data_IF_751264808566
#
_entry.id   IF_751264808566
#
_cell.length_a   1.000
_cell.length_b   1.000
_cell.length_c   1.000
_cell.angle_alpha   90.00
_cell.angle_beta   90.00
_cell.angle_gamma   90.00
#
_symmetry.space_group_name_H-M   'P 1'
#
loop_
_entity.id
_entity.type
_entity.pdbx_description
1 polymer ?
#
# COMPACT_ATOMS: atom_id res chain seq x y z
N UNK A 1 13.09 18.27 0.69
CA UNK A 1 13.69 17.35 1.02
C UNK A 1 12.57 16.43 0.69
N UNK A 2 12.69 15.38 0.53
CA UNK A 2 11.92 14.22 -0.29
C UNK A 2 11.11 13.35 0.35
N UNK A 3 10.16 13.57 0.95
CA UNK A 3 9.59 12.78 2.41
C UNK A 3 8.03 12.44 1.59
N UNK A 4 8.72 11.53 0.35
CA UNK A 4 7.61 10.44 -0.13
C UNK A 4 7.41 9.21 0.97
N UNK A 5 6.09 9.12 0.70
CA UNK A 5 5.42 7.58 1.16
C UNK A 5 5.09 6.76 0.01
N UNK A 6 5.61 5.46 0.53
CA UNK A 6 4.87 4.56 -0.11
C UNK A 6 3.66 3.65 0.25
N UNK A 7 2.91 4.00 -0.59
CA UNK A 7 1.45 2.78 0.02
C UNK A 7 1.94 1.37 -0.57
N UNK A 8 1.43 0.77 0.62
CA UNK A 8 1.29 -0.88 0.02
C UNK A 8 -0.43 -1.53 0.55
N UNK A 9 -1.17 -2.52 -0.93
CA UNK A 9 -1.70 -3.62 -1.01
C UNK A 9 -1.02 -4.49 -0.15
N UNK A 10 -0.98 -5.05 0.90
CA UNK A 10 -0.25 -6.35 1.32
C UNK A 10 -1.19 -7.67 0.78
N UNK A 11 -0.24 -8.48 0.06
CA UNK A 11 -1.04 -10.09 -0.53
C UNK A 11 -0.44 -10.88 -0.25
N UNK A 12 -0.56 -12.04 -0.31
CA UNK A 12 0.10 -13.18 0.28
C UNK A 12 1.35 -13.33 -0.81
N UNK A 13 0.64 -13.25 -2.20
CA UNK A 13 1.78 -13.39 -2.80
C UNK A 13 2.17 -12.41 -4.09
N UNK A 14 1.85 -11.18 -4.10
CA UNK A 14 2.43 -9.67 -4.25
C UNK A 14 1.43 -8.73 -4.42
N UNK A 15 2.37 -7.21 -3.80
CA UNK A 15 1.71 -6.61 -3.62
C UNK A 15 1.64 -5.19 -4.34
N UNK A 16 0.67 -4.57 -4.12
CA UNK A 16 0.49 -3.38 -5.05
C UNK A 16 1.10 -2.25 -4.35
N UNK A 17 1.72 -1.03 -5.15
CA UNK A 17 2.35 0.18 -5.08
C UNK A 17 2.31 0.94 -5.21
N UNK A 18 2.02 2.28 -4.41
CA UNK A 18 1.83 3.57 -4.70
C UNK A 18 3.03 4.31 -4.25
N UNK A 19 3.09 5.20 -4.83
CA UNK A 19 4.61 6.33 -4.42
C UNK A 19 3.57 7.71 -4.30
N UNK A 20 3.69 8.74 -3.14
CA UNK A 20 3.54 9.96 -3.29
C UNK A 20 3.77 11.54 -3.76
N UNK A 21 3.71 12.19 -4.54
CA UNK A 21 4.83 13.80 -4.52
C UNK A 21 5.11 13.78 -3.31
N UNK A 22 6.66 14.32 -3.44
CA UNK A 22 7.09 15.55 -2.94
C UNK A 22 6.30 15.75 -1.14
N UNK A 23 5.52 16.50 -1.77
CA UNK A 23 4.61 17.99 -1.24
C UNK A 23 3.26 17.08 -0.39
N UNK A 24 3.93 15.41 -0.49
CA UNK A 24 2.48 14.28 0.30
C UNK A 24 1.17 14.94 -0.09
N UNK A 25 0.64 15.13 -1.29
CA UNK A 25 -0.73 15.54 -1.85
C UNK A 25 -1.40 14.53 -2.86
N UNK A 26 -0.72 13.92 -3.79
CA UNK A 26 -1.03 13.13 -4.54
C UNK A 26 -0.65 12.00 -4.57
N UNK A 27 -1.49 11.09 -4.39
CA UNK A 27 -1.03 9.18 -4.97
C UNK A 27 -0.91 8.49 -6.25
N UNK A 28 0.11 8.43 -6.55
CA UNK A 28 -0.23 7.89 -8.17
C UNK A 28 0.49 5.91 -7.83
N UNK A 29 0.17 5.36 -8.50
CA UNK A 29 0.54 3.87 -8.82
C UNK A 29 2.05 3.68 -8.96
N UNK A 30 2.62 2.89 -8.51
CA UNK A 30 3.87 2.64 -8.77
C UNK A 30 4.16 1.34 -9.44
N UNK A 31 3.54 0.24 -9.01
CA UNK A 31 3.98 -0.82 -9.26
C UNK A 31 3.61 -2.48 -8.57
N UNK A 32 3.79 -3.55 -8.75
CA UNK A 32 2.91 -4.31 -8.74
C UNK A 32 4.18 -5.23 -8.36
N UNK A 33 4.45 -5.50 -7.24
CA UNK A 33 5.78 -6.82 -6.49
C UNK A 33 5.25 -8.19 -6.54
N UNK A 34 5.85 -9.20 -7.35
CA UNK A 34 5.27 -10.41 -6.76
C UNK A 34 6.35 -11.07 -6.12
N UNK A 35 6.19 -12.27 -5.52
CA UNK A 35 7.40 -12.09 -4.22
C UNK A 35 7.25 -13.76 -3.85
N UNK A 36 8.07 -14.67 -3.20
CA UNK A 36 7.84 -16.01 -2.73
C UNK A 36 8.07 -16.77 -1.37
N UNK A 37 8.71 -14.90 -0.86
CA UNK A 37 8.76 -15.06 0.28
C UNK A 37 9.15 -14.36 1.11
N UNK A 38 9.11 -14.25 2.46
CA UNK A 38 8.73 -12.51 2.56
C UNK A 38 10.48 -12.26 2.59
N UNK A 39 11.13 -12.63 3.10
CA UNK A 39 12.43 -11.96 2.83
C UNK A 39 12.56 -11.75 1.29
N UNK A 40 12.70 -11.99 0.38
CA UNK A 40 12.64 -11.46 -1.14
C UNK A 40 11.50 -10.31 -0.42
N UNK A 41 10.53 -10.03 -0.63
CA UNK A 41 9.60 -9.09 -0.50
C UNK A 41 10.40 -7.66 -0.27
N UNK A 42 10.53 -8.15 1.45
CA UNK A 42 11.25 -7.10 2.04
C UNK A 42 12.58 -6.86 1.69
N UNK A 43 13.41 -7.39 0.68
CA UNK A 43 14.70 -7.02 0.09
C UNK A 43 14.06 -6.53 -1.02
N UNK A 44 13.16 -6.47 -1.73
CA UNK A 44 12.57 -5.64 -2.88
C UNK A 44 12.15 -4.56 -2.46
N UNK A 45 11.65 -4.22 -1.49
CA UNK A 45 11.00 -2.94 -1.03
C UNK A 45 11.75 -2.07 -0.58
N UNK A 46 12.90 -2.77 -0.35
CA UNK A 46 14.12 -2.06 0.62
C UNK A 46 15.35 -1.30 -0.71
N UNK A 47 15.05 -1.50 -2.22
CA UNK A 47 15.47 -1.70 -3.48
C UNK A 47 14.70 -0.44 -3.80
N UNK A 48 13.23 -0.52 -3.60
CA UNK A 48 12.71 0.44 -3.76
C UNK A 48 12.41 1.85 -3.13
N UNK A 49 12.95 1.50 -2.05
CA UNK A 49 12.75 2.05 -1.30
C UNK A 49 13.94 3.28 -1.38
N UNK A 50 15.26 2.98 -1.73
CA UNK A 50 16.23 3.42 -1.78
C UNK A 50 16.10 4.36 -3.22
N UNK A 51 15.50 3.52 -4.06
CA UNK A 51 15.89 4.15 -5.50
C UNK A 51 14.83 5.59 -5.56
N UNK A 52 13.80 5.42 -4.85
CA UNK A 52 13.03 6.40 -4.80
C UNK A 52 12.84 7.61 -3.71
N UNK A 53 14.14 7.31 -2.75
CA UNK A 53 14.69 8.10 -1.62
C UNK A 53 13.15 8.39 -0.51
N UNK A 54 12.64 6.66 -0.33
CA UNK A 54 11.74 7.06 0.19
C UNK A 54 11.97 6.17 1.88
N UNK A 55 11.22 7.10 2.92
CA UNK A 55 12.21 6.34 4.60
C UNK A 55 10.69 6.00 4.84
N UNK A 56 9.54 5.93 4.14
CA UNK A 56 8.01 5.63 5.06
C UNK A 56 7.28 5.05 3.89
N UNK A 57 6.48 3.94 4.29
CA UNK A 57 5.41 3.06 4.02
C UNK A 57 4.13 3.54 4.83
N UNK A 58 2.75 3.36 4.26
CA UNK A 58 2.05 3.36 4.93
C UNK A 58 1.05 1.58 4.24
N UNK A 59 0.77 1.04 4.77
CA UNK A 59 0.55 -0.04 4.57
C UNK A 59 -0.97 -0.41 4.73
N UNK A 60 -2.21 -0.94 3.94
CA UNK A 60 -3.35 -1.21 4.10
C UNK A 60 -3.78 -1.86 5.56
N UNK A 61 -4.58 -1.98 6.08
CA UNK A 61 -4.99 -2.87 7.77
C UNK A 61 -6.37 -3.48 7.06
N UNK A 62 -6.41 -4.29 7.11
CA UNK A 62 -7.43 -5.25 5.95
C UNK A 62 -8.03 -5.63 7.32
N UNK A 63 -9.05 -4.79 7.97
CA UNK A 63 -10.21 -4.76 9.05
C UNK A 63 -11.41 -5.36 8.12
N UNK A 64 -11.90 -6.50 8.44
CA UNK A 64 -13.48 -6.80 8.48
C UNK A 64 -14.33 -5.78 8.42
N UNK A 65 -15.33 -5.78 7.77
CA UNK A 65 -16.61 -5.14 7.86
C UNK A 65 -17.30 -4.75 8.86
N UNK A 66 -16.93 -5.23 10.33
CA UNK A 66 -16.96 -5.15 11.60
C UNK A 66 -16.13 -4.60 12.00
N UNK A 67 -15.56 -4.30 11.95
CA UNK A 67 -13.99 -3.24 12.33
C UNK A 67 -13.35 -4.72 13.37
N UNK A 68 -13.13 -5.91 13.08
CA UNK A 68 -12.70 -6.89 13.51
C UNK A 68 -10.90 -7.49 12.57
N UNK A 69 -10.60 -7.66 13.99
CA UNK A 69 -8.99 -8.71 12.80
C UNK A 69 -9.53 -9.44 12.56
N UNK A 70 -8.95 -10.15 11.70
CA UNK A 70 -9.03 -11.62 11.03
C UNK A 70 -7.71 -11.99 11.28
N UNK A 71 -7.45 -13.28 9.94
CA UNK A 71 -5.83 -13.92 10.09
C UNK A 71 -5.59 -12.88 8.54
N UNK A 72 -5.44 -12.29 7.75
CA UNK A 72 -4.60 -11.16 7.58
C UNK A 72 -4.28 -9.95 8.20
N UNK A 73 -4.74 -9.49 9.24
CA UNK A 73 -4.34 -8.30 9.76
C UNK A 73 -3.43 -9.15 10.80
N UNK A 74 -3.10 -10.26 10.60
CA UNK A 74 -2.24 -10.61 11.86
C UNK A 74 -1.00 -10.97 10.97
N UNK A 75 -1.12 -11.47 9.67
CA UNK A 75 0.08 -10.98 8.27
C UNK A 75 0.52 -9.82 8.54
N UNK A 76 -0.03 -8.82 8.25
CA UNK A 76 0.18 -7.58 8.19
C UNK A 76 0.82 -6.85 9.40
N UNK A 77 0.22 -7.24 10.42
CA UNK A 77 1.07 -6.76 11.97
C UNK A 77 2.57 -7.49 11.59
N UNK A 78 2.46 -8.71 11.63
CA UNK A 78 4.04 -9.05 11.38
C UNK A 78 4.81 -8.20 9.91
N UNK A 79 4.50 -8.13 9.11
CA UNK A 79 5.06 -7.52 8.23
C UNK A 79 5.79 -5.85 8.28
N UNK A 80 4.29 -5.38 9.25
CA UNK A 80 4.57 -4.15 9.99
C UNK A 80 5.63 -4.05 10.90
N UNK A 81 5.86 -5.05 11.64
CA UNK A 81 7.15 -4.97 13.29
C UNK A 81 8.23 -5.66 11.47
N UNK A 82 8.17 -6.24 10.74
CA UNK A 82 9.85 -6.20 9.91
C UNK A 82 10.11 -5.17 9.51
N UNK A 83 8.92 -4.71 9.17
CA UNK A 83 9.70 -3.19 8.02
C UNK A 83 9.82 -1.93 8.73
N UNK A 84 9.68 -2.03 10.07
CA UNK A 84 9.88 -1.28 11.62
C UNK A 84 11.58 -1.63 11.69
N UNK A 85 11.51 -2.87 11.72
CA UNK A 85 13.19 -3.61 12.03
C UNK A 85 14.13 -3.02 11.19
N UNK A 86 13.50 -3.13 9.51
CA UNK A 86 14.39 -1.93 8.60
C UNK A 86 14.62 -0.62 8.79
N UNK A 87 14.14 -0.24 9.91
CA UNK A 87 14.44 1.33 10.55
C UNK A 87 13.45 2.38 9.45
N UNK A 88 12.66 1.66 8.70
CA UNK A 88 11.22 2.19 8.07
C UNK A 88 10.12 3.37 8.78
N UNK A 89 9.78 4.20 8.54
CA UNK A 89 8.84 4.67 9.08
C UNK A 89 7.68 4.21 8.57
N UNK A 90 6.67 3.18 9.04
CA UNK A 90 5.13 2.70 8.92
C UNK A 90 4.48 2.78 10.06
N UNK A 91 3.46 3.45 8.85
CA UNK A 91 2.02 3.95 9.24
C UNK A 91 0.72 2.36 8.90
N UNK A 92 -0.08 2.32 9.56
CA UNK A 92 -1.15 1.53 9.46
C UNK A 92 -2.44 2.68 8.75
N UNK A 93 -3.01 2.26 7.42
CA UNK A 93 -4.41 2.50 7.46
C UNK A 93 -5.25 1.85 6.88
N UNK A 94 -6.72 1.76 7.49
CA UNK A 94 -7.63 0.99 7.03
C UNK A 94 -8.23 1.01 5.85
N UNK A 95 -7.79 0.18 5.42
CA UNK A 95 -8.08 -0.35 3.74
C UNK A 95 -9.55 -1.32 3.16
N UNK A 96 -10.59 -0.77 4.41
CA UNK A 96 -11.96 -1.29 4.32
C UNK A 96 -12.60 -1.12 3.10
N UNK A 97 -13.16 -1.22 2.00
CA UNK A 97 -13.72 -0.49 1.19
C UNK A 97 -12.86 -0.22 0.25
N UNK A 98 -11.61 -0.50 0.29
CA UNK A 98 -10.29 -0.13 -0.84
C UNK A 98 -10.29 -0.88 -2.19
N UNK A 99 -10.64 -1.71 -2.12
CA UNK A 99 -10.81 -2.86 -3.50
C UNK A 99 -12.37 -2.69 -3.76
N UNK A 100 -13.33 -2.44 -2.89
CA UNK A 100 -14.50 -2.11 -3.59
C UNK A 100 -14.78 -0.26 -4.66
N UNK A 101 -13.70 0.23 -4.13
CA UNK A 101 -13.44 1.79 -4.42
C UNK A 101 -12.79 1.24 -5.74
N UNK A 102 -11.49 0.70 -5.75
CA UNK A 102 -10.60 0.37 -7.10
C UNK A 102 -11.98 -0.06 -7.94
N UNK A 103 -12.05 -1.45 -8.03
CA UNK A 103 -13.55 -1.37 -8.60
C UNK A 103 -14.30 -0.83 -9.42
N UNK A 104 -15.21 0.00 -8.55
CA UNK A 104 -15.89 1.13 -9.01
C UNK A 104 -15.21 2.19 -10.06
N UNK A 105 -13.80 2.82 -9.51
CA UNK A 105 -13.00 3.41 -10.72
C UNK A 105 -12.56 2.95 -11.92
N UNK A 106 -12.76 1.42 -11.57
CA UNK A 106 -11.98 0.81 -13.18
C UNK A 106 -13.46 0.55 -13.70
N UNK A 107 -14.68 0.16 -13.34
CA UNK A 107 -16.06 0.59 -13.95
C UNK A 107 -15.84 1.96 -14.34
N UNK A 108 -15.91 3.29 -14.22
CA UNK A 108 -16.29 4.21 -14.35
C UNK A 108 -14.85 5.04 -15.49
N UNK A 109 -14.08 4.08 -15.68
CA UNK A 109 -12.82 4.64 -16.57
C UNK A 109 -13.03 3.52 -17.72
N UNK A 110 -14.43 2.37 -17.82
CA UNK A 110 -14.15 1.28 -18.87
C UNK A 110 -13.01 0.19 -18.42
N UNK A 111 -12.41 -0.06 -17.93
CA UNK A 111 -11.59 -0.70 -17.77
C UNK A 111 -12.09 -2.04 -17.30
N UNK A 112 -11.46 -3.33 -18.11
CA UNK A 112 -11.80 -4.59 -17.86
C UNK A 112 -11.33 -4.86 -17.12
N UNK A 113 -12.03 -6.04 -16.02
CA UNK A 113 -11.05 -6.53 -14.33
C UNK A 113 -10.58 -7.72 -14.82
N UNK A 114 -11.60 -8.64 -16.08
CA UNK A 114 -11.28 -10.16 -16.25
C UNK A 114 -9.62 -10.50 -16.31
N UNK A 115 -8.65 -9.64 -16.83
CA UNK A 115 -7.44 -9.95 -17.16
C UNK A 115 -6.73 -8.55 -16.32
N UNK A 116 -7.17 -7.78 -15.51
CA UNK A 116 -6.72 -6.77 -14.38
C UNK A 116 -6.29 -6.64 -13.61
N UNK A 117 -6.41 -7.74 -12.98
CA UNK A 117 -6.18 -7.77 -11.40
C UNK A 117 -4.62 -7.07 -10.30
N UNK A 118 -4.15 -7.17 -11.55
CA UNK A 118 -2.70 -6.06 -11.06
C UNK A 118 -3.42 -4.50 -10.92
N UNK A 119 -4.15 -4.42 -12.17
CA UNK A 119 -4.40 -3.06 -12.24
C UNK A 119 -5.45 -2.56 -10.31
N UNK A 120 -6.41 -3.83 -10.15
CA UNK A 120 -7.00 -3.65 -9.04
C UNK A 120 -6.06 -3.37 -7.86
N UNK A 121 -5.16 -4.11 -7.95
CA UNK A 121 -4.16 -3.87 -6.43
C UNK A 121 -3.25 -2.69 -7.08
N UNK A 122 -3.33 -2.14 -7.59
CA UNK A 122 -2.47 -0.70 -8.37
C UNK A 122 -3.48 0.39 -7.81
N UNK A 123 -4.61 0.20 -7.67
CA UNK A 123 -5.74 1.38 -7.54
C UNK A 123 -5.91 0.69 -5.88
N UNK A 124 -5.85 -0.05 -5.60
CA UNK A 124 -6.30 -0.37 -4.35
C UNK A 124 -4.91 0.40 -3.34
N UNK A 125 -3.84 0.12 -3.83
CA UNK A 125 -2.77 0.54 -3.52
C UNK A 125 -2.79 2.42 -3.15
N UNK A 126 -3.20 2.89 -4.01
CA UNK A 126 -3.50 4.08 -4.66
C UNK A 126 -4.54 4.90 -3.46
N UNK A 127 -5.08 4.05 -3.83
CA UNK A 127 -6.53 4.43 -2.40
C UNK A 127 -6.31 4.43 -1.35
N UNK A 128 -5.29 3.44 -0.76
CA UNK A 128 -4.88 3.88 0.64
C UNK A 128 -3.80 4.67 1.08
N UNK A 129 -2.99 4.72 -0.10
CA UNK A 129 -2.26 6.13 0.03
C UNK A 129 -2.92 7.61 -0.03
N UNK A 130 -3.61 7.45 -0.64
CA UNK A 130 -4.73 9.07 -1.07
C UNK A 130 -5.29 8.96 0.15
N UNK A 131 -5.96 8.06 0.83
CA UNK A 131 -6.74 8.31 2.09
C UNK A 131 -5.97 8.47 3.14
N UNK A 132 -4.49 8.19 3.30
CA UNK A 132 -3.75 8.80 4.29
C UNK A 132 -3.35 9.74 3.96
N UNK A 133 -3.07 10.34 2.81
CA UNK A 133 -2.73 12.07 2.52
C UNK A 133 -3.64 12.67 3.01
N UNK A 134 -4.69 12.25 2.65
CA UNK A 134 -5.58 13.09 2.98
C UNK A 134 -6.28 13.56 4.20
N UNK A 135 -6.26 12.74 4.78
CA UNK A 135 -6.57 13.18 6.56
C UNK A 135 -5.19 14.19 6.87
N UNK A 136 -3.90 14.76 5.77
CA UNK A 136 -3.36 15.85 6.65
C UNK A 136 -2.18 14.60 7.31
N UNK A 137 -1.35 14.40 6.61
CA UNK A 137 0.08 13.70 7.39
C UNK A 137 0.51 14.88 9.20
N UNK A 138 -0.13 14.57 10.01
CA UNK A 138 0.22 15.34 11.33
C UNK A 138 1.54 15.07 11.73
N UNK A 139 2.01 15.97 11.37
CA UNK A 139 3.72 15.26 12.21
C UNK A 139 3.47 16.02 13.40
N UNK A 140 3.55 15.53 14.52
CA UNK A 140 3.17 15.61 15.67
C UNK A 140 4.09 14.86 16.27
#
# INVERSE_FOLDING_TARGET
>A
MNDRFIGIDFGLSKVGLSISDPLKIISIPLKVIKYKNRKELLKKLQEIALENDVKSFVVGYPLNMNNKKNEMTKLVDDFFVELKNLNFNVFLQDERLSSESAKKIMREQNIKTGNNKEHIDLIASTIILQSFLDKGVIDE
#
